data_IF_680367130225
#
_entry.id   IF_680367130225
#
_cell.length_a   1.000
_cell.length_b   1.000
_cell.length_c   1.000
_cell.angle_alpha   90.00
_cell.angle_beta   90.00
_cell.angle_gamma   90.00
#
_symmetry.space_group_name_H-M   'P 1'
#
loop_
_entity.id
_entity.type
_entity.pdbx_description
1 polymer ?
#
# COMPACT_ATOMS: atom_id res chain seq x y z
N UNK A 1 17.88 29.64 14.17
CA UNK A 1 18.20 29.27 15.15
C UNK A 1 19.59 28.52 14.68
N UNK A 2 20.77 28.95 14.21
CA UNK A 2 21.83 28.64 13.75
C UNK A 2 22.26 27.59 14.42
N UNK A 3 22.85 26.86 14.59
CA UNK A 3 23.86 25.61 14.68
C UNK A 3 24.85 25.53 13.94
N UNK A 4 25.87 26.50 14.38
CA UNK A 4 27.30 26.09 14.21
C UNK A 4 27.68 25.08 14.75
N UNK A 5 28.28 24.21 14.54
CA UNK A 5 29.02 22.95 14.50
C UNK A 5 30.70 23.32 15.05
N UNK A 6 30.91 24.60 15.58
CA UNK A 6 32.51 24.57 15.93
C UNK A 6 33.35 23.18 15.90
N UNK A 7 33.47 22.10 15.24
CA UNK A 7 34.64 21.03 15.48
C UNK A 7 35.97 20.96 15.20
N UNK A 8 36.90 22.19 16.43
CA UNK A 8 37.93 22.26 16.64
C UNK A 8 38.61 21.74 15.77
N UNK A 9 39.33 21.98 14.71
CA UNK A 9 40.08 21.34 14.01
C UNK A 9 41.82 21.79 14.83
N UNK A 10 41.87 21.02 15.72
CA UNK A 10 42.99 20.84 16.65
C UNK A 10 44.19 20.44 15.97
N UNK A 11 45.15 20.93 14.95
CA UNK A 11 46.16 20.82 14.80
C UNK A 11 46.99 20.22 15.68
N UNK A 12 48.21 19.19 15.43
CA UNK A 12 49.07 18.61 16.48
C UNK A 12 50.03 20.10 16.75
N UNK A 13 50.11 21.13 17.43
CA UNK A 13 51.41 21.83 17.52
C UNK A 13 52.86 20.60 17.71
N UNK A 14 53.19 20.56 17.36
CA UNK A 14 54.62 20.23 16.86
C UNK A 14 55.32 20.88 18.32
N UNK A 15 55.44 20.69 19.24
CA UNK A 15 56.49 21.04 20.23
C UNK A 15 57.62 20.35 19.69
N UNK A 16 58.71 20.53 19.59
CA UNK A 16 59.76 20.91 19.44
C UNK A 16 60.78 20.97 20.85
N UNK A 17 61.04 20.29 21.44
CA UNK A 17 61.32 20.13 22.67
C UNK A 17 62.47 20.84 22.75
N UNK A 18 62.50 21.19 23.75
CA UNK A 18 63.99 22.42 24.10
C UNK A 18 64.80 21.48 24.03
N UNK A 19 65.76 20.97 23.56
CA UNK A 19 66.74 20.25 23.61
C UNK A 19 68.25 21.45 24.65
N UNK A 20 67.62 21.69 25.86
CA UNK A 20 68.64 22.18 26.81
C UNK A 20 70.03 20.89 26.86
N UNK A 21 70.95 21.55 26.64
CA UNK A 21 72.06 20.85 26.79
C UNK A 21 72.33 20.12 27.77
N UNK A 22 72.62 19.19 28.12
CA UNK A 22 73.97 18.45 28.87
C UNK A 22 75.14 17.72 28.03
N UNK A 23 75.92 18.66 27.20
CA UNK A 23 77.19 18.11 26.98
C UNK A 23 77.93 17.37 27.51
N UNK A 24 78.22 15.92 27.23
CA UNK A 24 79.72 15.00 27.52
C UNK A 24 80.67 15.55 26.97
N UNK A 25 81.63 15.67 27.51
CA UNK A 25 82.75 16.28 26.58
C UNK A 25 83.83 15.07 26.21
N UNK A 26 83.36 14.64 25.04
CA UNK A 26 83.90 13.42 24.48
C UNK A 26 83.57 12.93 22.91
N UNK A 27 82.04 13.97 22.35
CA UNK A 27 81.42 13.13 21.48
C UNK A 27 81.99 14.27 20.09
N UNK A 28 82.78 14.08 19.05
CA UNK A 28 82.60 15.21 17.83
C UNK A 28 80.72 16.06 17.57
N UNK A 29 80.85 17.06 17.78
CA UNK A 29 80.12 18.17 17.58
C UNK A 29 78.81 17.88 16.44
N UNK A 30 79.46 17.40 15.01
CA UNK A 30 78.63 17.50 14.10
C UNK A 30 78.10 16.04 13.87
N UNK A 31 78.59 14.89 14.38
CA UNK A 31 78.34 13.31 14.47
C UNK A 31 76.88 13.26 14.98
N UNK A 32 76.47 14.05 16.06
CA UNK A 32 75.13 13.46 16.96
C UNK A 32 73.68 14.38 16.03
N UNK A 33 74.27 15.58 15.27
CA UNK A 33 73.26 16.18 14.56
C UNK A 33 72.64 15.51 13.10
N UNK A 34 73.62 15.05 12.72
CA UNK A 34 73.35 13.57 11.38
C UNK A 34 72.50 12.57 11.73
N UNK A 35 72.30 11.94 12.73
CA UNK A 35 71.95 10.93 13.74
C UNK A 35 70.69 11.62 13.79
N UNK A 36 70.47 12.74 14.46
CA UNK A 36 68.88 13.34 14.99
C UNK A 36 68.40 13.59 14.01
N UNK A 37 68.74 14.34 12.56
CA UNK A 37 68.08 14.47 11.04
C UNK A 37 67.64 13.14 11.16
N UNK A 38 68.36 12.38 10.71
CA UNK A 38 68.11 10.98 9.79
C UNK A 38 66.71 10.32 10.88
N UNK A 39 67.05 10.48 12.10
CA UNK A 39 66.24 10.16 13.04
C UNK A 39 64.84 10.79 13.18
N UNK A 40 64.62 12.31 12.82
CA UNK A 40 63.63 13.14 12.23
C UNK A 40 63.00 12.67 11.51
N UNK A 41 63.89 12.68 9.87
CA UNK A 41 63.47 12.08 8.87
C UNK A 41 62.61 10.65 8.62
N UNK A 42 62.76 9.72 9.44
CA UNK A 42 62.57 8.30 9.38
C UNK A 42 60.62 8.41 9.97
N UNK A 43 61.15 9.92 11.47
CA UNK A 43 59.82 9.31 11.70
C UNK A 43 58.99 10.08 11.37
N UNK A 44 59.01 11.44 10.22
CA UNK A 44 58.07 11.87 9.41
C UNK A 44 57.69 10.99 8.57
N UNK A 45 58.68 10.30 7.83
CA UNK A 45 58.18 9.14 6.74
C UNK A 45 56.81 7.95 7.51
N UNK A 46 57.52 8.26 8.57
CA UNK A 46 56.40 6.87 9.14
C UNK A 46 55.01 7.93 9.42
N UNK A 47 55.16 9.01 9.80
CA UNK A 47 54.05 9.66 10.07
C UNK A 47 53.25 10.00 8.71
N UNK A 48 53.82 10.45 7.81
CA UNK A 48 53.71 10.44 6.48
C UNK A 48 52.56 9.26 5.79
N UNK A 49 53.50 7.93 6.08
CA UNK A 49 53.01 6.67 5.73
C UNK A 49 51.51 6.83 6.66
N UNK A 50 51.34 7.04 7.69
CA UNK A 50 50.08 6.91 8.61
C UNK A 50 48.95 7.68 8.22
N UNK A 51 49.43 9.00 7.50
CA UNK A 51 48.37 9.85 7.09
C UNK A 51 47.89 9.52 5.77
N UNK A 52 48.79 8.75 4.85
CA UNK A 52 48.43 8.48 3.63
C UNK A 52 47.30 7.22 3.54
N UNK A 53 47.86 6.16 4.54
CA UNK A 53 46.62 5.21 5.08
C UNK A 53 45.36 5.83 5.73
N UNK A 54 45.43 6.96 6.50
CA UNK A 54 44.11 7.42 6.69
C UNK A 54 43.93 7.81 5.82
N UNK A 55 44.28 9.04 5.06
CA UNK A 55 43.46 9.24 3.50
C UNK A 55 42.52 8.46 2.67
N UNK A 56 43.46 7.36 2.52
CA UNK A 56 42.61 6.21 1.25
C UNK A 56 41.80 5.55 2.44
N UNK A 57 41.61 5.67 3.87
CA UNK A 57 40.62 4.62 4.13
C UNK A 57 39.16 6.03 4.39
N UNK A 58 39.77 7.67 4.12
CA UNK A 58 38.71 8.51 4.52
C UNK A 58 38.02 7.87 2.66
N UNK A 59 38.98 7.94 1.75
CA UNK A 59 38.40 8.61 0.61
C UNK A 59 37.16 6.99 0.26
N UNK A 60 38.00 5.59 0.54
CA UNK A 60 36.92 4.51 0.56
C UNK A 60 35.70 4.63 1.55
N UNK A 61 35.84 5.04 2.30
CA UNK A 61 34.32 5.47 2.85
C UNK A 61 33.38 6.80 2.76
N UNK A 62 34.30 7.63 2.34
CA UNK A 62 33.82 8.65 1.41
C UNK A 62 32.49 8.24 0.37
N UNK A 63 33.20 7.22 -0.80
CA UNK A 63 32.76 6.44 -1.88
C UNK A 63 31.64 5.86 -0.82
N UNK A 64 32.01 5.11 -0.23
CA UNK A 64 30.92 3.63 0.13
C UNK A 64 29.55 4.76 1.02
N UNK A 65 29.85 6.26 1.42
CA UNK A 65 28.78 7.32 1.91
C UNK A 65 28.08 7.96 1.01
N UNK A 66 28.72 7.68 -0.55
CA UNK A 66 28.15 8.57 -1.81
C UNK A 66 27.20 7.33 -2.17
N UNK A 67 27.77 5.67 -2.21
CA UNK A 67 27.06 4.99 -2.96
C UNK A 67 25.47 4.17 -1.78
N UNK A 68 25.71 4.51 -0.36
CA UNK A 68 24.86 4.43 0.27
C UNK A 68 23.34 5.28 0.16
N UNK A 69 24.03 6.64 -0.32
CA UNK A 69 23.18 7.73 -0.46
C UNK A 69 22.08 7.62 -1.34
N UNK A 70 22.87 7.19 -2.54
CA UNK A 70 22.16 6.70 -3.85
C UNK A 70 21.45 5.49 -4.13
N UNK A 71 22.01 4.28 -3.18
CA UNK A 71 20.92 3.27 -2.55
C UNK A 71 19.65 4.10 -2.20
N UNK A 72 19.79 5.06 -1.22
CA UNK A 72 18.59 5.40 -0.38
C UNK A 72 17.61 6.02 -1.04
N UNK A 73 18.02 6.89 -2.08
CA UNK A 73 17.46 7.58 -2.66
C UNK A 73 16.59 6.98 -3.82
N UNK A 74 17.55 5.49 -4.37
CA UNK A 74 16.47 4.54 -5.33
C UNK A 74 15.15 4.03 -4.34
N UNK A 75 15.74 3.57 -3.50
CA UNK A 75 14.99 3.09 -2.44
C UNK A 75 13.51 3.77 -2.23
N UNK A 76 13.77 5.33 -1.86
CA UNK A 76 12.56 5.75 -2.15
C UNK A 76 12.20 6.31 -2.74
N UNK A 77 12.64 6.20 -3.85
CA UNK A 77 11.76 6.55 -5.11
C UNK A 77 11.03 5.17 -5.55
N UNK A 78 11.34 3.96 -5.04
CA UNK A 78 10.63 2.61 -5.23
C UNK A 78 9.41 2.54 -4.66
N UNK A 79 9.56 3.01 -2.45
CA UNK A 79 8.55 3.10 -2.19
C UNK A 79 7.51 4.24 -2.60
N UNK A 80 7.61 5.10 -3.33
CA UNK A 80 7.10 6.51 -3.78
C UNK A 80 5.75 5.51 -4.34
N UNK A 81 6.78 5.07 -5.61
CA UNK A 81 5.81 4.15 -7.04
C UNK A 81 5.19 3.24 -6.31
N UNK A 82 5.85 2.20 -5.47
CA UNK A 82 4.69 1.40 -4.87
C UNK A 82 3.43 1.87 -4.40
N UNK A 83 3.67 2.88 -3.42
CA UNK A 83 2.45 3.70 -2.56
C UNK A 83 1.43 4.63 -3.98
N UNK A 84 2.16 4.54 -5.31
CA UNK A 84 1.03 5.20 -5.71
C UNK A 84 0.46 4.08 -6.74
N UNK A 85 1.24 2.89 -6.77
CA UNK A 85 0.29 2.16 -7.24
C UNK A 85 -0.64 1.28 -6.44
N UNK A 86 -0.37 1.25 -4.97
CA UNK A 86 -1.24 1.09 -4.26
C UNK A 86 -2.58 1.99 -3.72
N UNK A 87 -2.22 2.67 -3.91
CA UNK A 87 -3.26 3.97 -3.86
C UNK A 87 -4.01 3.71 -5.33
N UNK A 88 -3.77 3.60 -6.44
CA UNK A 88 -4.73 3.20 -7.62
C UNK A 88 -5.64 1.77 -7.51
N UNK A 89 -4.79 0.69 -6.76
CA UNK A 89 -5.09 -0.25 -6.62
C UNK A 89 -6.69 -0.31 -5.76
N UNK A 90 -6.76 0.24 -4.63
CA UNK A 90 -7.15 0.47 -3.80
C UNK A 90 -8.40 1.20 -4.11
N UNK A 91 -8.29 2.09 -4.98
CA UNK A 91 -9.98 3.11 -5.82
C UNK A 91 -10.28 1.63 -6.62
N UNK A 92 -9.11 0.89 -7.58
CA UNK A 92 -10.15 0.22 -8.00
C UNK A 92 -10.86 -0.66 -7.73
N UNK A 93 -10.17 -1.64 -6.55
CA UNK A 93 -10.78 -2.18 -5.44
C UNK A 93 -12.78 -1.77 -5.37
N UNK A 94 -12.15 -0.66 -4.89
CA UNK A 94 -13.49 -0.12 -4.65
C UNK A 94 -14.82 0.15 -5.15
N UNK A 95 -14.22 0.54 -6.31
CA UNK A 95 -15.14 0.84 -7.78
C UNK A 95 -15.95 -0.55 -8.15
N UNK A 96 -14.68 -1.62 -8.07
CA UNK A 96 -15.23 -3.06 -8.53
C UNK A 96 -16.48 -3.34 -6.99
N UNK A 97 -15.67 -3.00 -6.25
CA UNK A 97 -16.89 -3.45 -5.05
C UNK A 97 -18.66 -2.70 -5.19
N UNK A 98 -18.05 -1.38 -5.03
CA UNK A 98 -19.63 -0.56 -6.29
C UNK A 98 -20.34 -1.07 -6.90
N UNK A 99 -19.80 -1.21 -7.84
CA UNK A 99 -20.69 -1.90 -9.25
C UNK A 99 -21.31 -3.29 -9.39
N UNK A 100 -20.05 -4.19 -8.49
CA UNK A 100 -21.02 -5.59 -7.97
C UNK A 100 -21.90 -5.65 -7.38
N UNK A 101 -21.89 -4.14 -6.06
CA UNK A 101 -23.14 -3.86 -5.30
C UNK A 101 -24.00 -3.66 -5.89
N UNK A 102 -24.15 -3.18 -6.90
CA UNK A 102 -25.06 -2.96 -7.62
C UNK A 102 -25.57 -3.54 -8.69
N UNK A 103 -24.90 -4.25 -9.54
CA UNK A 103 -25.35 -5.36 -10.14
C UNK A 103 -25.98 -6.53 -9.05
N UNK A 104 -25.24 -7.02 -8.15
CA UNK A 104 -26.11 -7.71 -6.86
C UNK A 104 -27.27 -7.15 -6.55
N UNK A 105 -27.43 -5.85 -6.38
CA UNK A 105 -28.98 -5.34 -5.78
C UNK A 105 -29.84 -5.30 -7.14
N UNK A 106 -29.39 -5.36 -8.77
CA UNK A 106 -30.14 -5.54 -9.79
C UNK A 106 -30.86 -6.71 -9.65
N UNK A 107 -29.90 -7.31 -9.51
CA UNK A 107 -30.32 -9.49 -9.96
C UNK A 107 -31.08 -9.69 -8.73
N UNK A 108 -30.75 -9.09 -7.57
CA UNK A 108 -32.11 -9.46 -6.33
C UNK A 108 -33.40 -8.68 -6.75
N UNK A 109 -33.30 -7.74 -7.42
CA UNK A 109 -34.92 -7.31 -7.79
C UNK A 109 -35.64 -8.19 -8.99
N UNK A 110 -34.38 -8.15 -9.44
CA UNK A 110 -35.07 -8.75 -10.92
C UNK A 110 -35.55 -10.40 -10.41
N UNK A 111 -34.85 -11.19 -10.36
CA UNK A 111 -35.51 -12.32 -9.04
C UNK A 111 -36.25 -12.70 -8.45
N UNK A 112 -36.49 -11.11 -7.65
CA UNK A 112 -37.98 -11.15 -6.70
C UNK A 112 -38.88 -11.19 -7.60
N UNK A 113 -39.16 -10.12 -9.14
CA UNK A 113 -39.84 -10.20 -10.25
C UNK A 113 -40.45 -11.11 -10.80
N UNK A 114 -39.65 -12.03 -10.96
CA UNK A 114 -39.20 -13.20 -11.44
C UNK A 114 -39.95 -14.08 -10.49
N UNK A 115 -39.85 -14.35 -9.60
CA UNK A 115 -40.78 -15.18 -8.20
C UNK A 115 -42.04 -15.01 -8.19
N UNK A 116 -42.41 -13.67 -8.11
CA UNK A 116 -43.53 -13.02 -8.54
C UNK A 116 -44.83 -13.39 -9.62
N UNK A 117 -44.05 -13.47 -10.50
CA UNK A 117 -44.56 -13.35 -11.83
C UNK A 117 -44.37 -15.58 -12.01
N UNK A 118 -43.55 -15.82 -11.40
CA UNK A 118 -43.95 -17.35 -11.25
C UNK A 118 -45.10 -17.89 -10.63
N UNK A 119 -44.87 -17.17 -9.81
CA UNK A 119 -46.15 -17.60 -8.85
C UNK A 119 -47.50 -16.81 -8.92
N UNK A 120 -47.49 -15.95 -9.76
CA UNK A 120 -48.95 -15.45 -10.45
C UNK A 120 -49.39 -16.32 -11.50
N UNK A 121 -48.39 -17.02 -12.30
CA UNK A 121 -48.96 -18.04 -13.65
C UNK A 121 -49.21 -19.36 -13.12
N UNK A 122 -48.74 -19.74 -11.90
CA UNK A 122 -48.70 -20.83 -10.70
C UNK A 122 -49.98 -21.03 -10.80
N UNK A 123 -50.59 -20.35 -9.86
CA UNK A 123 -52.03 -19.66 -9.00
C UNK A 123 -52.87 -19.61 -10.44
N UNK A 124 -52.98 -18.53 -11.44
CA UNK A 124 -53.69 -18.58 -12.70
C UNK A 124 -53.83 -20.43 -13.11
N UNK A 125 -52.59 -20.82 -13.55
CA UNK A 125 -53.01 -22.34 -14.08
C UNK A 125 -53.36 -23.30 -13.07
N UNK A 126 -53.52 -22.96 -11.76
CA UNK A 126 -53.95 -24.01 -10.48
C UNK A 126 -55.74 -23.90 -10.55
N UNK A 127 -55.94 -22.28 -10.75
CA UNK A 127 -57.24 -22.00 -11.00
C UNK A 127 -58.59 -22.54 -11.83
N UNK A 128 -57.40 -22.07 -13.43
CA UNK A 128 -58.15 -22.24 -14.41
C UNK A 128 -58.74 -24.23 -14.80
N UNK A 129 -57.28 -24.53 -14.18
CA UNK A 129 -57.18 -26.40 -14.07
C UNK A 129 -58.43 -26.98 -13.19
N UNK A 130 -58.68 -26.02 -11.78
CA UNK A 130 -59.60 -26.55 -10.83
C UNK A 130 -60.98 -25.93 -11.39
N UNK A 131 -61.38 -24.94 -11.81
CA UNK A 131 -62.22 -24.80 -12.24
C UNK A 131 -62.94 -24.84 -13.55
N UNK A 132 -61.73 -25.53 -14.11
CA UNK A 132 -62.36 -26.02 -16.18
C UNK A 132 -62.59 -24.96 -16.70
N UNK A 133 -61.85 -23.92 -16.66
CA UNK A 133 -62.16 -22.89 -17.45
C UNK A 133 -61.84 -22.43 -18.61
N UNK A 134 -62.71 -22.26 -19.61
CA UNK A 134 -61.56 -22.15 -21.43
C UNK A 134 -61.07 -21.01 -21.10
N UNK A 135 -59.51 -21.10 -21.84
CA UNK A 135 -58.23 -20.37 -22.54
C UNK A 135 -59.21 -19.58 -23.18
N UNK A 136 -58.76 -17.81 -22.32
CA UNK A 136 -59.02 -17.13 -23.88
C UNK A 136 -58.17 -15.83 -23.45
N UNK A 137 -57.24 -15.79 -24.02
CA UNK A 137 -55.84 -14.96 -24.32
C UNK A 137 -56.52 -13.59 -23.64
N UNK A 138 -57.43 -12.63 -23.75
CA UNK A 138 -57.39 -11.51 -23.53
C UNK A 138 -58.17 -11.41 -21.96
N UNK A 139 -59.20 -12.38 -21.63
CA UNK A 139 -59.18 -12.56 -19.95
C UNK A 139 -57.86 -13.04 -19.44
N UNK A 140 -56.98 -13.87 -19.96
CA UNK A 140 -56.36 -14.32 -19.37
C UNK A 140 -55.74 -13.25 -18.62
N UNK A 141 -55.05 -12.38 -19.58
CA UNK A 141 -54.19 -11.58 -19.42
C UNK A 141 -54.72 -10.31 -18.73
N UNK A 142 -55.95 -9.93 -18.20
CA UNK A 142 -56.86 -8.84 -17.18
C UNK A 142 -56.62 -9.68 -16.17
N UNK A 143 -57.08 -11.32 -15.91
CA UNK A 143 -56.82 -11.74 -14.56
C UNK A 143 -55.28 -12.19 -14.04
N UNK A 144 -54.16 -12.06 -14.78
CA UNK A 144 -52.93 -11.90 -14.74
C UNK A 144 -52.43 -10.72 -14.11
N UNK A 145 -53.24 -9.70 -14.78
CA UNK A 145 -52.87 -8.34 -14.33
C UNK A 145 -53.37 -8.23 -12.84
N UNK A 146 -55.09 -8.44 -12.60
CA UNK A 146 -55.58 -8.16 -11.10
C UNK A 146 -54.78 -9.42 -10.15
N UNK A 147 -53.93 -10.50 -10.71
CA UNK A 147 -53.85 -11.39 -9.61
C UNK A 147 -52.28 -11.08 -9.00
N UNK A 148 -51.58 -10.21 -10.18
CA UNK A 148 -50.12 -9.24 -9.77
C UNK A 148 -50.22 -8.17 -8.92
N UNK A 149 -51.21 -7.29 -9.07
CA UNK A 149 -51.20 -5.99 -8.15
C UNK A 149 -51.96 -7.14 -6.92
N UNK A 150 -52.79 -7.87 -6.85
CA UNK A 150 -53.16 -9.00 -5.61
C UNK A 150 -51.80 -9.27 -4.76
N UNK A 151 -50.96 -10.08 -5.51
CA UNK A 151 -49.92 -10.74 -4.79
C UNK A 151 -48.98 -9.87 -4.38
N UNK A 152 -48.83 -8.54 -5.01
CA UNK A 152 -47.87 -7.62 -4.76
C UNK A 152 -48.26 -6.59 -3.79
N UNK A 153 -49.33 -7.00 -3.23
CA UNK A 153 -50.59 -5.92 -1.87
C UNK A 153 -50.24 -7.41 -0.92
N UNK A 154 -50.23 -8.23 -1.23
CA UNK A 154 -49.79 -9.37 0.30
C UNK A 154 -48.76 -9.30 0.43
N UNK A 155 -47.93 -9.65 -0.83
CA UNK A 155 -46.24 -9.36 -0.42
C UNK A 155 -45.64 -7.90 0.43
N UNK A 156 -46.73 -6.90 0.33
CA UNK A 156 -46.63 -5.54 0.79
C UNK A 156 -47.16 -5.71 2.46
N UNK A 157 -47.91 -6.84 2.54
CA UNK A 157 -48.90 -7.05 4.02
C UNK A 157 -47.88 -7.76 4.98
N UNK A 158 -46.68 -8.45 4.29
CA UNK A 158 -45.56 -8.98 4.22
C UNK A 158 -45.66 -10.93 4.62
N UNK A 159 -46.61 -11.41 3.66
CA UNK A 159 -47.54 -12.65 3.48
C UNK A 159 -46.32 -12.97 2.05
N UNK A 160 -45.32 -14.60 2.61
CA UNK A 160 -45.03 -15.03 1.75
C UNK A 160 -45.52 -15.45 0.46
N UNK A 161 -45.29 -15.77 -0.61
CA UNK A 161 -45.24 -15.74 -1.97
C UNK A 161 -46.28 -17.13 -1.67
N UNK A 162 -45.14 -18.10 -0.94
CA UNK A 162 -45.36 -19.23 -0.96
C UNK A 162 -47.26 -19.99 0.18
N UNK A 163 -47.46 -19.01 0.75
CA UNK A 163 -48.45 -19.18 1.49
C UNK A 163 -49.68 -18.44 0.80
N UNK A 164 -49.54 -17.59 -0.31
CA UNK A 164 -50.55 -17.20 -0.96
C UNK A 164 -51.38 -18.27 -1.78
N UNK A 165 -52.45 -18.82 -1.54
CA UNK A 165 -53.60 -20.17 -2.25
C UNK A 165 -54.40 -19.39 -3.42
N UNK A 166 -54.76 -20.76 -4.13
CA UNK A 166 -55.68 -20.31 -5.39
C UNK A 166 -57.00 -19.91 -4.84
N UNK A 167 -57.48 -20.04 -3.62
CA UNK A 167 -58.27 -20.10 -2.89
C UNK A 167 -58.48 -18.25 -2.74
N UNK A 168 -57.37 -17.80 -2.32
CA UNK A 168 -57.15 -15.82 -2.31
C UNK A 168 -57.42 -15.15 -3.52
N UNK A 169 -57.46 -15.82 -4.63
CA UNK A 169 -57.59 -15.39 -5.68
C UNK A 169 -58.46 -15.60 -6.60
N UNK A 170 -58.86 -16.54 -6.01
CA UNK A 170 -60.51 -16.90 -6.87
C UNK A 170 -61.44 -15.96 -6.75
N UNK A 171 -61.77 -14.93 -6.07
CA UNK A 171 -62.68 -13.25 -5.80
C UNK A 171 -62.31 -12.69 -6.98
N UNK A 172 -61.32 -12.87 -7.35
CA UNK A 172 -60.64 -11.73 -8.68
C UNK A 172 -60.68 -12.51 -9.95
N UNK A 173 -60.96 -13.17 -9.97
CA UNK A 173 -61.23 -13.66 -11.23
C UNK A 173 -62.76 -14.18 -11.83
N UNK A 174 -64.04 -14.10 -10.74
CA UNK A 174 -64.95 -13.45 -10.94
C UNK A 174 -65.52 -12.39 -12.27
#
# INVERSE_FOLDING_TARGET
MNNELDGVTAWPTTRLGHLQGESDPGRDPGEGVWQNTIAAADHALEEASRIQRGVQQNLKLMQEVRTLRDELRRAHAEIDRYRGMHARVVVSMRQLEDEHSVEMSRLQTDNELLLVRHRVYKLLAEHYATAALRFDPAVFAEHRDRVLEHVLFQRRKGMSLTQIGVGDIAFLLL
#
